data_IF_724466228996
#
_entry.id   IF_724466228996
#
_cell.length_a   1.000
_cell.length_b   1.000
_cell.length_c   1.000
_cell.angle_alpha   90.00
_cell.angle_beta   90.00
_cell.angle_gamma   90.00
#
_symmetry.space_group_name_H-M   'P 1'
#
loop_
_entity.id
_entity.type
_entity.pdbx_description
1 polymer ?
#
# COMPACT_ATOMS: atom_id res chain seq x y z
N UNK A 1 -9.04 11.89 -1.53
CA UNK A 1 -10.50 10.98 -1.44
C UNK A 1 -10.58 10.21 0.27
N UNK A 2 -9.86 10.29 0.70
CA UNK A 2 -10.04 9.54 2.59
C UNK A 2 -11.24 10.57 2.83
N UNK A 3 -10.68 12.10 3.21
CA UNK A 3 -11.57 12.67 3.73
C UNK A 3 -12.99 13.10 3.64
N UNK A 4 -13.60 12.70 2.14
CA UNK A 4 -14.65 12.61 1.52
C UNK A 4 -15.78 11.30 2.03
N UNK A 5 -14.79 10.28 2.27
CA UNK A 5 -15.21 8.97 1.98
C UNK A 5 -15.30 9.12 3.56
N UNK A 6 -14.44 9.34 4.28
CA UNK A 6 -15.09 9.00 5.78
C UNK A 6 -16.22 10.35 6.34
N UNK A 7 -16.93 11.16 5.44
CA UNK A 7 -17.81 11.51 5.90
C UNK A 7 -19.19 10.79 5.68
N UNK A 8 -18.96 9.79 5.31
CA UNK A 8 -20.26 8.46 5.11
C UNK A 8 -20.33 7.36 5.46
N UNK A 9 -18.99 6.71 5.20
CA UNK A 9 -18.17 5.55 5.37
C UNK A 9 -16.88 5.23 6.95
N UNK A 10 -17.12 4.21 7.49
CA UNK A 10 -15.71 4.06 7.98
C UNK A 10 -14.50 3.60 7.11
N UNK A 11 -13.48 4.46 6.98
CA UNK A 11 -12.29 4.60 5.85
C UNK A 11 -11.15 4.13 7.35
N UNK A 12 -10.91 2.27 7.00
CA UNK A 12 -9.61 1.81 7.21
C UNK A 12 -8.74 1.67 6.38
N UNK A 13 -6.93 2.23 6.87
CA UNK A 13 -5.97 2.56 6.22
C UNK A 13 -5.37 1.57 6.86
N UNK A 14 -4.35 0.88 6.98
CA UNK A 14 -3.92 0.34 7.29
C UNK A 14 -2.02 0.04 6.44
N UNK A 15 -1.07 0.29 7.00
CA UNK A 15 0.71 -0.31 6.42
C UNK A 15 0.66 -1.35 5.85
N UNK A 16 1.25 -2.05 4.93
CA UNK A 16 1.85 -3.76 4.91
C UNK A 16 2.82 -3.99 5.72
N UNK A 17 3.30 -5.13 6.18
CA UNK A 17 4.23 -5.72 6.60
C UNK A 17 5.70 -4.88 5.98
N UNK A 18 6.37 -4.27 6.96
CA UNK A 18 7.44 -3.48 6.33
C UNK A 18 7.29 -2.35 5.72
N UNK A 19 6.31 -1.98 5.79
CA UNK A 19 5.67 -0.45 5.23
C UNK A 19 5.36 0.77 6.29
N UNK A 20 5.25 2.03 6.45
CA UNK A 20 5.20 2.59 6.98
C UNK A 20 5.36 2.33 8.54
N UNK A 21 4.15 2.44 9.66
CA UNK A 21 4.56 1.94 11.00
C UNK A 21 4.07 0.87 10.92
N UNK A 22 3.86 -0.08 10.31
CA UNK A 22 3.93 -1.84 10.48
C UNK A 22 5.28 -2.27 10.67
N UNK A 23 5.69 -3.22 11.44
CA UNK A 23 6.81 -3.80 11.98
C UNK A 23 6.91 -4.71 10.27
N UNK A 24 8.31 -4.85 10.62
CA UNK A 24 8.98 -5.51 9.36
C UNK A 24 9.00 -7.11 9.36
N UNK A 25 8.63 -7.61 8.42
CA UNK A 25 8.36 -9.20 8.20
C UNK A 25 9.62 -9.62 8.93
N UNK A 26 9.41 -10.85 10.03
CA UNK A 26 10.35 -11.65 10.45
C UNK A 26 11.29 -12.18 9.18
N UNK A 27 10.32 -13.36 8.51
CA UNK A 27 10.99 -13.39 7.32
C UNK A 27 10.60 -13.26 5.96
N UNK A 28 11.48 -12.23 5.23
CA UNK A 28 11.47 -11.23 3.92
C UNK A 28 10.55 -12.40 3.06
N UNK A 29 11.05 -14.01 2.86
CA UNK A 29 11.27 -14.89 1.86
C UNK A 29 9.58 -15.00 1.93
N UNK A 30 8.82 -14.84 2.96
CA UNK A 30 7.41 -15.32 3.21
C UNK A 30 6.35 -13.79 3.04
N UNK A 31 6.97 -12.90 2.55
CA UNK A 31 6.36 -11.87 2.20
C UNK A 31 5.81 -12.32 0.77
N UNK A 32 4.49 -12.23 0.26
CA UNK A 32 3.90 -12.67 -1.01
C UNK A 32 2.80 -11.90 -0.87
N UNK A 33 2.05 -11.93 -1.59
CA UNK A 33 1.13 -10.88 -2.34
C UNK A 33 -0.68 -11.97 -1.82
N UNK A 34 -0.26 -13.23 -1.42
CA UNK A 34 -1.17 -14.12 -0.51
C UNK A 34 -1.07 -13.53 0.99
N UNK A 35 -0.07 -13.47 1.47
CA UNK A 35 0.38 -13.07 3.18
C UNK A 35 -0.32 -11.98 3.33
N UNK A 36 -0.06 -11.05 2.19
CA UNK A 36 -0.54 -9.23 2.30
C UNK A 36 -2.33 -9.67 2.55
N UNK A 37 -2.68 -10.48 1.41
CA UNK A 37 -4.11 -10.51 1.76
C UNK A 37 -4.93 -11.36 2.44
N UNK A 38 -3.87 -11.98 3.30
CA UNK A 38 -4.08 -12.76 4.58
C UNK A 38 -4.27 -11.80 5.97
N UNK A 39 -2.84 -10.68 6.24
CA UNK A 39 -2.70 -9.37 6.57
C UNK A 39 -4.13 -8.92 6.68
N UNK A 40 -5.04 -8.72 5.34
CA UNK A 40 -5.69 -7.83 5.42
C UNK A 40 -6.74 -8.90 5.88
N UNK A 41 -6.82 -10.00 5.98
CA UNK A 41 -7.93 -10.25 6.18
C UNK A 41 -8.41 -10.61 8.53
N UNK A 42 -6.79 -10.59 8.81
CA UNK A 42 -6.59 -10.44 9.88
C UNK A 42 -7.08 -8.97 10.82
N UNK A 43 -6.44 -7.51 9.84
CA UNK A 43 -6.59 -6.45 10.21
C UNK A 43 -8.28 -6.33 10.19
N UNK A 44 -9.43 -6.63 8.90
CA UNK A 44 -10.82 -6.36 9.17
C UNK A 44 -11.27 -7.49 10.36
N UNK A 45 -10.55 -8.69 10.85
CA UNK A 45 -11.12 -9.67 12.26
C UNK A 45 -10.87 -8.74 13.22
N UNK A 46 -9.79 -8.07 13.45
CA UNK A 46 -9.53 -6.85 14.66
C UNK A 46 -10.57 -6.19 14.92
N UNK A 47 -10.83 -5.28 13.53
CA UNK A 47 -11.37 -4.25 13.68
C UNK A 47 -12.95 -4.38 14.23
N UNK A 48 -13.22 -5.68 13.52
CA UNK A 48 -14.58 -6.05 14.00
C UNK A 48 -14.46 -6.58 15.52
N UNK A 49 -13.65 -7.34 16.08
CA UNK A 49 -13.66 -8.18 17.20
C UNK A 49 -13.45 -6.58 18.09
N UNK A 50 -12.99 -6.09 17.84
CA UNK A 50 -12.97 -4.45 18.49
C UNK A 50 -14.14 -3.69 18.56
N UNK A 51 -14.80 -3.89 17.86
CA UNK A 51 -16.64 -2.98 17.68
C UNK A 51 -16.27 -1.51 17.10
N UNK A 52 -14.83 -1.80 16.45
CA UNK A 52 -14.45 0.17 15.33
C UNK A 52 -15.02 0.23 14.72
N UNK A 53 -15.36 -1.05 13.56
CA UNK A 53 -16.84 -0.74 12.53
C UNK A 53 -17.28 -1.94 11.97
N UNK A 54 -18.23 -1.91 11.80
CA UNK A 54 -18.98 -3.42 11.00
C UNK A 54 -17.99 -3.84 9.66
N UNK A 55 -17.61 -5.14 10.13
CA UNK A 55 -16.82 -5.56 8.27
C UNK A 55 -18.09 -6.71 7.74
N UNK A 56 -18.88 -6.62 7.74
CA UNK A 56 -20.45 -7.21 7.35
C UNK A 56 -20.28 -6.50 5.71
N UNK A 57 -20.24 -5.51 5.56
CA UNK A 57 -20.20 -4.81 4.41
C UNK A 57 -18.57 -4.09 4.06
N UNK A 58 -17.79 -5.11 2.88
CA UNK A 58 -16.42 -3.77 2.22
C UNK A 58 -16.83 -3.86 1.07
N UNK A 59 -15.87 -2.84 0.94
CA UNK A 59 -15.71 -2.16 -0.53
C UNK A 59 -13.92 -1.47 0.00
N UNK A 60 -13.28 -2.40 -1.20
CA UNK A 60 -11.96 -2.61 -1.49
C UNK A 60 -11.16 -1.21 -2.46
N UNK A 61 -10.69 -0.57 -1.81
CA UNK A 61 -9.86 0.26 -2.72
C UNK A 61 -8.60 -0.02 -3.10
N UNK A 62 -7.93 -0.81 -3.74
CA UNK A 62 -6.27 -0.85 -4.48
C UNK A 62 -5.83 0.21 -5.06
N UNK A 63 -4.58 0.41 -5.09
CA UNK A 63 -3.73 1.21 -5.58
C UNK A 63 -2.30 0.28 -5.18
N UNK A 64 -1.62 0.57 -7.45
CA UNK A 64 -0.73 -0.31 -7.67
C UNK A 64 -0.53 -2.02 -6.79
N UNK A 65 0.32 -2.06 -6.34
CA UNK A 65 0.58 -3.46 -6.02
C UNK A 65 -0.57 -3.79 -4.71
N UNK A 66 -1.22 -2.67 -4.16
CA UNK A 66 -2.53 -3.05 -3.88
C UNK A 66 -3.54 -3.64 -4.35
N UNK A 67 -3.33 -3.37 -5.54
CA UNK A 67 -4.54 -4.09 -6.44
C UNK A 67 -4.59 -5.37 -6.69
N UNK A 68 -3.46 -5.93 -6.37
CA UNK A 68 -3.13 -7.44 -6.61
C UNK A 68 -3.52 -7.99 -5.11
N UNK A 69 -2.80 -7.65 -4.12
CA UNK A 69 -3.44 -7.86 -2.47
C UNK A 69 -5.72 -7.92 -2.67
N UNK A 70 -5.97 -6.92 -2.99
CA UNK A 70 -6.84 -6.58 -2.85
C UNK A 70 -8.07 -7.55 -3.36
N UNK A 71 -7.27 -7.54 -5.05
CA UNK A 71 -7.87 -9.07 -6.31
C UNK A 71 -8.04 -10.90 -5.08
N UNK A 72 -6.59 -10.90 -4.46
CA UNK A 72 -6.46 -12.16 -4.17
C UNK A 72 -7.05 -11.97 -2.45
N UNK A 73 -7.54 -10.96 -1.84
CA UNK A 73 -7.94 -10.76 -0.65
C UNK A 73 -9.72 -11.40 -1.75
N UNK A 74 -10.12 -10.89 -2.48
CA UNK A 74 -11.31 -10.93 -2.98
C UNK A 74 -11.73 -12.52 -3.10
N UNK A 75 -10.35 -13.18 -3.99
CA UNK A 75 -10.01 -14.55 -4.17
C UNK A 75 -10.09 -15.13 -3.10
N UNK A 76 -9.66 -15.31 -1.73
CA UNK A 76 -9.34 -15.96 -1.20
C UNK A 76 -10.59 -15.79 0.73
N UNK A 77 -11.04 -14.66 0.59
CA UNK A 77 -11.64 -13.63 1.56
C UNK A 77 -13.16 -13.14 1.17
N UNK A 78 -13.54 -12.77 0.23
CA UNK A 78 -14.15 -11.38 0.53
C UNK A 78 -15.68 -12.44 0.74
N UNK A 79 -15.94 -13.71 0.24
CA UNK A 79 -17.50 -14.19 0.38
C UNK A 79 -18.65 -13.36 0.26
N UNK A 80 -19.52 -13.50 1.10
CA UNK A 80 -20.69 -12.53 0.54
C UNK A 80 -20.48 -11.02 1.44
N UNK A 81 -19.12 -10.67 1.83
CA UNK A 81 -19.08 -9.46 2.68
C UNK A 81 -19.01 -7.75 1.33
N UNK A 82 -18.58 -8.83 0.27
CA UNK A 82 -18.05 -7.88 -0.83
C UNK A 82 -18.75 -7.23 -1.08
N UNK A 83 -18.52 -5.71 -1.51
CA UNK A 83 -20.07 -4.81 -1.94
C UNK A 83 -19.36 -4.21 -3.14
N UNK A 84 -17.94 -4.14 -3.36
CA UNK A 84 -17.38 -3.78 -4.24
C UNK A 84 -15.78 -3.33 -4.47
N UNK A 85 -15.15 -3.30 -5.47
CA UNK A 85 -13.73 -3.00 -5.77
C UNK A 85 -13.12 -1.43 -6.48
N UNK A 86 -12.35 -0.92 -5.95
CA UNK A 86 -12.04 -0.29 -7.16
C UNK A 86 -10.44 0.07 -7.38
N UNK A 87 -9.88 -0.62 -8.53
CA UNK A 87 -8.18 -0.65 -8.65
C UNK A 87 -8.10 0.56 -9.58
N UNK A 88 -6.89 1.05 -8.79
CA UNK A 88 -6.08 2.16 -9.01
C UNK A 88 -5.20 1.94 -9.62
N UNK A 89 -4.56 2.29 -11.28
CA UNK A 89 -3.24 1.71 -11.53
C UNK A 89 -2.21 0.88 -11.67
N UNK A 90 -2.84 -0.09 -11.38
CA UNK A 90 -2.59 -1.63 -10.60
C UNK A 90 -2.43 -2.83 -11.80
N UNK A 91 -2.14 -3.69 -11.59
CA UNK A 91 -2.17 -5.09 -12.80
C UNK A 91 -2.76 -6.30 -11.85
N UNK A 92 -3.45 -6.78 -12.39
CA UNK A 92 -4.07 -8.73 -12.06
C UNK A 92 -2.83 -9.06 -11.46
N UNK A 93 -1.58 -9.37 -12.52
CA UNK A 93 -0.80 -10.11 -12.39
C UNK A 93 0.29 -9.53 -12.97
N UNK A 94 1.26 -9.97 -12.58
CA UNK A 94 2.73 -9.49 -13.92
C UNK A 94 3.34 -8.01 -14.13
N UNK A 95 3.19 -7.45 -12.67
CA UNK A 95 3.29 -6.13 -12.57
C UNK A 95 4.28 -5.63 -13.44
N UNK A 96 5.82 -6.69 -12.98
CA UNK A 96 7.23 -6.26 -14.03
C UNK A 96 6.72 -6.46 -15.22
N UNK A 97 6.45 -7.58 -15.83
CA UNK A 97 6.17 -7.80 -17.03
C UNK A 97 5.59 -6.58 -17.76
N UNK A 98 4.66 -6.19 -17.06
CA UNK A 98 3.90 -4.82 -17.80
C UNK A 98 4.40 -3.69 -17.96
N UNK A 99 5.37 -3.27 -16.70
CA UNK A 99 6.63 -2.24 -16.57
C UNK A 99 7.52 -2.40 -17.55
N UNK A 100 8.02 -3.67 -18.22
CA UNK A 100 9.10 -3.85 -19.12
C UNK A 100 8.26 -4.48 -20.39
N UNK A 101 6.87 -3.49 -20.53
CA UNK A 101 6.54 -3.65 -21.80
C UNK A 101 6.25 -4.61 -22.29
N UNK A 102 5.69 -5.84 -21.83
CA UNK A 102 5.20 -7.03 -21.83
C UNK A 102 6.55 -8.52 -21.87
N UNK A 103 8.10 -7.81 -22.13
CA UNK A 103 8.62 -8.38 -21.88
C UNK A 103 9.46 -9.37 -20.97
N UNK A 104 8.94 -10.85 -21.27
CA UNK A 104 9.34 -11.77 -19.79
C UNK A 104 10.51 -12.14 -19.46
N UNK A 105 11.58 -11.77 -20.93
CA UNK A 105 12.99 -12.17 -20.15
C UNK A 105 12.91 -10.94 -19.62
N UNK A 106 13.28 -9.72 -19.72
CA UNK A 106 13.45 -8.79 -19.53
C UNK A 106 12.64 -8.39 -18.05
N UNK A 107 11.87 -8.86 -17.77
CA UNK A 107 11.36 -8.70 -16.36
C UNK A 107 12.09 -9.76 -15.09
N UNK A 108 11.67 -10.93 -15.66
CA UNK A 108 12.82 -12.20 -14.79
C UNK A 108 14.10 -12.04 -14.56
N UNK A 109 15.17 -11.24 -15.50
CA UNK A 109 16.41 -10.27 -15.58
C UNK A 109 16.66 -9.43 -14.05
N UNK A 110 15.44 -8.36 -14.12
CA UNK A 110 15.31 -7.15 -13.22
C UNK A 110 14.80 -8.13 -12.18
N UNK A 111 13.82 -9.23 -12.26
CA UNK A 111 13.26 -10.17 -10.95
C UNK A 111 14.69 -10.65 -9.90
N UNK A 112 15.17 -11.26 -11.10
CA UNK A 112 16.99 -12.14 -10.62
C UNK A 112 17.42 -10.58 -10.30
N UNK A 113 17.83 -9.86 -10.41
CA UNK A 113 18.84 -8.47 -10.03
C UNK A 113 18.37 -8.00 -8.79
N UNK A 114 16.95 -7.75 -8.06
CA UNK A 114 16.16 -7.36 -7.20
C UNK A 114 16.54 -8.36 -6.24
N UNK A 115 16.42 -9.74 -6.41
CA UNK A 115 16.61 -10.70 -5.56
C UNK A 115 17.86 -10.96 -4.69
N UNK A 116 18.80 -10.71 -5.81
CA UNK A 116 20.20 -11.01 -6.02
C UNK A 116 20.57 -9.57 -4.23
N UNK A 117 20.11 -8.74 -4.99
CA UNK A 117 20.81 -6.86 -4.41
C UNK A 117 19.41 -6.85 -3.26
N UNK A 118 18.62 -7.83 -2.62
CA UNK A 118 17.58 -7.12 -1.89
C UNK A 118 17.87 -6.35 -0.42
N UNK A 119 18.81 -6.27 0.01
CA UNK A 119 19.51 -5.98 1.21
C UNK A 119 20.26 -4.57 0.44
N UNK A 120 21.01 -4.46 -0.36
CA UNK A 120 21.44 -3.01 -0.38
C UNK A 120 20.26 -2.11 -1.06
N UNK A 121 19.72 -2.72 -1.69
CA UNK A 121 18.34 -2.23 -2.47
C UNK A 121 17.42 -1.27 -1.23
N UNK A 122 16.92 -2.69 -0.52
CA UNK A 122 16.53 -1.83 0.62
C UNK A 122 17.02 -0.71 1.59
N UNK A 123 18.11 -1.02 1.51
CA UNK A 123 18.53 0.31 2.24
C UNK A 123 18.68 1.33 1.64
N UNK A 124 18.95 1.51 0.09
CA UNK A 124 18.86 2.60 -0.49
C UNK A 124 17.20 2.83 -0.98
N UNK A 125 16.54 2.00 -0.61
CA UNK A 125 15.04 2.59 -0.60
C UNK A 125 14.38 3.05 0.39
N UNK A 126 14.44 2.44 1.51
CA UNK A 126 14.87 3.60 3.05
C UNK A 126 15.59 4.91 3.01
N UNK A 127 16.42 4.99 2.43
CA UNK A 127 17.07 6.22 2.10
C UNK A 127 16.47 7.33 1.91
N UNK A 128 16.42 6.71 0.62
CA UNK A 128 15.52 7.69 -0.24
C UNK A 128 13.76 8.31 0.23
N UNK A 129 13.09 7.20 0.76
CA UNK A 129 12.49 7.21 1.34
C UNK A 129 12.35 8.05 1.94
N UNK A 130 13.31 8.17 3.43
CA UNK A 130 13.51 9.34 4.93
C UNK A 130 14.12 10.48 3.92
N UNK A 131 14.68 10.58 2.96
CA UNK A 131 14.98 11.69 2.27
C UNK A 131 14.02 12.48 1.53
N UNK A 132 12.77 11.38 0.94
CA UNK A 132 11.74 12.43 0.34
C UNK A 132 11.06 12.93 1.38
N UNK A 133 10.89 12.38 2.73
CA UNK A 133 9.63 12.78 3.58
C UNK A 133 10.24 13.59 4.34
N UNK A 134 11.58 13.66 4.45
CA UNK A 134 12.49 15.01 5.43
C UNK A 134 12.07 15.82 4.56
N UNK A 135 12.51 15.88 3.50
CA UNK A 135 12.47 16.91 2.26
C UNK A 135 11.23 17.68 1.80
N UNK A 136 9.94 16.68 1.65
CA UNK A 136 8.53 17.26 1.83
C UNK A 136 7.91 18.36 2.99
N UNK A 137 8.59 17.80 3.96
CA UNK A 137 8.72 18.65 5.47
C UNK A 137 9.14 19.82 5.02
N UNK A 138 10.17 20.15 4.75
CA UNK A 138 11.40 21.20 4.35
C UNK A 138 10.74 22.07 3.47
N UNK A 139 10.45 21.28 2.54
CA UNK A 139 9.90 22.24 0.47
C UNK A 139 8.65 22.95 1.24
N UNK A 140 7.44 22.06 2.15
CA UNK A 140 6.55 22.51 2.53
C UNK A 140 6.47 24.01 3.70
N UNK A 141 7.47 23.89 4.85
CA UNK A 141 7.61 25.01 5.53
C UNK A 141 8.45 25.38 4.84
N UNK A 142 9.36 25.83 3.70
CA UNK A 142 9.79 26.60 2.87
C UNK A 142 8.89 27.62 2.24
N UNK A 143 7.81 26.77 1.67
CA UNK A 143 7.05 27.06 0.56
C UNK A 143 5.97 27.91 1.47
N UNK A 144 5.92 27.84 2.56
CA UNK A 144 4.77 28.46 3.82
C UNK A 144 5.61 29.78 4.11
N UNK A 145 6.80 29.67 4.35
CA UNK A 145 7.53 30.89 4.85
C UNK A 145 7.62 31.82 3.61
N UNK A 146 7.64 31.51 2.66
CA UNK A 146 7.98 32.49 1.53
C UNK A 146 6.28 32.92 0.74
N UNK A 147 5.24 32.54 1.75
CA UNK A 147 3.95 32.74 1.57
C UNK A 147 3.31 31.90 0.22
N UNK A 148 3.86 31.35 -0.28
CA UNK A 148 4.04 29.91 -1.87
C UNK A 148 2.73 29.42 -1.27
N UNK A 149 2.14 28.72 -0.34
CA UNK A 149 1.24 28.06 -0.09
C UNK A 149 0.57 28.43 1.63
N UNK A 150 -0.43 28.42 1.72
CA UNK A 150 -1.21 28.73 3.11
C UNK A 150 -1.69 27.61 3.96
N UNK A 151 -2.03 26.43 3.75
CA UNK A 151 -2.76 25.11 3.58
C UNK A 151 -1.01 24.85 4.76
N UNK A 152 -1.81 24.22 6.07
CA UNK A 152 -0.82 24.08 7.12
C UNK A 152 -0.47 22.67 7.08
N UNK A 153 0.46 22.09 7.12
CA UNK A 153 0.87 20.34 7.34
C UNK A 153 0.23 19.17 7.27
N UNK A 154 -0.51 19.60 8.37
CA UNK A 154 -1.50 18.65 8.81
C UNK A 154 -2.97 18.56 8.34
N UNK A 155 -3.07 19.65 7.29
CA UNK A 155 -3.86 19.11 6.21
C UNK A 155 -3.67 18.45 5.34
N UNK A 156 -2.39 17.99 4.86
CA UNK A 156 -1.91 17.04 3.86
C UNK A 156 -1.63 15.68 4.53
N UNK A 157 -1.44 15.79 5.81
CA UNK A 157 -0.88 14.40 6.40
C UNK A 157 -2.35 13.13 6.95
#
# INVERSE_FOLDING_TARGET
>A
LVPTLKKEHAVLSWDYRGHGCSENPRETCRVSIESLAEDMQLVLDDVDNRGLASVAHVTVVGYSMGCQVALEWCRQHAGGRLEGVALILGTPQYSLRTVMFGSKAAADLVATFLDSFQTPLALAWEVSFAWTFATSYVSHALARALGVINVPWNAFA
#
